data_IF_498907862688
#
_entry.id   IF_498907862688
#
_cell.length_a   1.000
_cell.length_b   1.000
_cell.length_c   1.000
_cell.angle_alpha   90.00
_cell.angle_beta   90.00
_cell.angle_gamma   90.00
#
_symmetry.space_group_name_H-M   'P 1'
#
loop_
_entity.id
_entity.type
_entity.pdbx_description
1 polymer ?
#
# COMPACT_ATOMS: atom_id res chain seq x y z
N UNK A 1 -30.50 3.39 76.11
CA UNK A 1 -29.47 2.41 77.23
C UNK A 1 -29.22 1.58 75.81
N UNK A 2 -28.21 0.18 75.67
CA UNK A 2 -27.72 0.09 75.09
C UNK A 2 -27.08 0.56 73.37
N UNK A 3 -25.51 0.63 73.21
CA UNK A 3 -24.23 -0.63 73.72
C UNK A 3 -23.63 -0.85 72.02
N UNK A 4 -22.39 -0.69 72.25
CA UNK A 4 -21.19 -1.62 72.31
C UNK A 4 -21.12 -1.44 70.70
N UNK A 5 -19.78 -1.37 69.51
CA UNK A 5 -18.23 -1.73 70.19
C UNK A 5 -17.50 -0.96 68.74
N UNK A 6 -16.36 -0.14 69.11
CA UNK A 6 -15.55 -0.23 68.17
C UNK A 6 -14.51 -0.95 67.92
N UNK A 7 -14.51 -1.44 66.98
CA UNK A 7 -13.66 -2.75 66.25
C UNK A 7 -12.65 -1.37 65.09
N UNK A 8 -11.26 -2.00 65.21
CA UNK A 8 -10.42 -1.07 64.55
C UNK A 8 -10.25 -2.16 63.41
N UNK A 9 -10.49 -1.68 62.29
CA UNK A 9 -10.38 -2.70 60.87
C UNK A 9 -8.37 -2.31 60.44
N UNK A 10 -7.81 -3.20 60.40
CA UNK A 10 -6.40 -3.07 59.79
C UNK A 10 -6.58 -2.63 58.44
N UNK A 11 -6.11 -1.55 57.71
CA UNK A 11 -6.10 -1.64 56.18
C UNK A 11 -4.81 -2.18 55.87
N UNK A 12 -5.06 -3.18 55.16
CA UNK A 12 -3.92 -3.97 54.40
C UNK A 12 -4.00 -3.57 52.98
N UNK A 13 -3.19 -2.83 52.96
CA UNK A 13 -2.88 -2.01 51.06
C UNK A 13 -2.24 -3.24 50.43
N UNK A 14 -2.85 -3.88 49.91
CA UNK A 14 -2.17 -4.78 49.06
C UNK A 14 -2.39 -4.17 46.96
N UNK A 15 -1.44 -3.24 46.96
CA UNK A 15 -0.58 -3.15 45.72
C UNK A 15 -1.16 -3.60 44.61
N UNK A 16 -2.23 -3.51 43.86
CA UNK A 16 -2.80 -4.21 42.55
C UNK A 16 -1.86 -3.37 41.73
N UNK A 17 -0.96 -4.13 41.31
CA UNK A 17 0.28 -3.57 39.87
C UNK A 17 -0.89 -4.06 38.95
N UNK A 18 -1.44 -2.93 38.65
CA UNK A 18 -1.41 -3.04 36.23
C UNK A 18 -0.89 -2.93 35.95
N UNK A 19 -0.09 -4.33 35.33
CA UNK A 19 0.66 -4.08 34.42
C UNK A 19 -0.49 -3.61 33.27
N UNK A 20 -0.48 -2.48 32.53
CA UNK A 20 -0.87 -2.13 31.37
C UNK A 20 0.43 -2.55 30.38
N UNK A 21 -0.51 -4.08 29.67
CA UNK A 21 0.26 -4.20 28.67
C UNK A 21 -0.12 -3.60 27.58
N UNK A 22 0.49 -2.49 26.87
CA UNK A 22 0.34 -1.65 25.75
C UNK A 22 0.48 -2.83 24.45
N UNK A 23 -0.60 -3.24 24.67
CA UNK A 23 -0.59 -4.60 23.40
C UNK A 23 -1.25 -2.99 22.05
N UNK A 24 0.47 -2.57 21.31
CA UNK A 24 -0.17 -2.31 20.13
C UNK A 24 -1.54 -3.28 19.57
N UNK A 25 -2.67 -1.82 19.34
CA UNK A 25 -3.27 -2.25 18.58
C UNK A 25 -3.30 -3.49 16.97
N UNK A 26 -2.76 -4.36 16.37
CA UNK A 26 -2.90 -5.21 15.69
C UNK A 26 -4.26 -4.13 14.81
N UNK A 27 -3.86 -2.88 14.08
CA UNK A 27 -5.09 -2.48 12.71
C UNK A 27 -5.01 -3.55 12.09
N UNK A 28 -6.16 -4.47 11.70
CA UNK A 28 -6.04 -5.19 10.58
C UNK A 28 -5.88 -4.99 9.34
N UNK A 29 -4.69 -5.67 8.57
CA UNK A 29 -4.75 -5.10 6.79
C UNK A 29 -3.49 -4.37 6.27
N UNK A 30 -2.61 -3.89 7.00
CA UNK A 30 -1.22 -3.04 6.55
C UNK A 30 0.00 -4.49 6.14
N UNK A 31 -0.10 -4.81 5.11
CA UNK A 31 1.51 -5.51 4.92
C UNK A 31 2.35 -4.38 5.41
N UNK A 32 3.98 -4.45 6.04
CA UNK A 32 4.63 -3.49 6.26
C UNK A 32 5.30 -3.19 5.04
N UNK A 33 5.53 -3.70 4.26
CA UNK A 33 6.61 -3.37 3.04
C UNK A 33 5.94 -2.64 2.41
N UNK A 34 6.70 -1.92 1.33
CA UNK A 34 7.12 -0.77 0.42
C UNK A 34 6.45 -1.39 -0.76
N UNK A 35 5.56 -1.37 -1.84
CA UNK A 35 5.37 -1.78 -2.89
C UNK A 35 6.96 -2.09 -3.72
N UNK A 36 7.36 -1.12 -3.85
CA UNK A 36 9.15 -1.79 -4.14
C UNK A 36 10.15 -2.96 -4.06
N UNK A 37 9.50 -2.95 -2.67
CA UNK A 37 10.27 -4.23 -1.93
C UNK A 37 9.99 -5.18 -1.86
N UNK A 38 8.38 -5.03 -2.11
CA UNK A 38 7.72 -6.73 -2.58
C UNK A 38 8.26 -6.54 -4.06
N UNK A 39 7.94 -6.23 -5.27
CA UNK A 39 8.65 -5.80 -6.33
C UNK A 39 9.74 -6.70 -6.61
N UNK A 40 10.81 -5.91 -5.45
CA UNK A 40 12.01 -6.55 -6.10
C UNK A 40 12.12 -8.23 -5.38
N UNK A 41 11.22 -8.59 -4.47
CA UNK A 41 11.58 -10.05 -3.59
C UNK A 41 10.62 -10.81 -4.55
N UNK A 42 9.20 -10.47 -5.57
CA UNK A 42 8.82 -11.21 -6.36
C UNK A 42 8.97 -11.58 -7.53
N UNK A 43 10.23 -10.21 -7.94
CA UNK A 43 10.66 -10.39 -9.12
C UNK A 43 9.72 -9.56 -10.04
N UNK A 44 9.17 -8.01 -10.05
CA UNK A 44 8.56 -7.61 -10.86
C UNK A 44 8.84 -6.43 -11.02
N UNK A 45 8.65 -5.32 -11.98
CA UNK A 45 8.48 -4.12 -12.36
C UNK A 45 7.53 -3.37 -12.10
N UNK A 46 6.75 -2.08 -11.25
CA UNK A 46 6.33 -1.16 -11.35
C UNK A 46 6.21 -0.16 -12.78
N UNK A 47 5.92 -0.63 -13.62
CA UNK A 47 6.13 0.34 -14.85
C UNK A 47 4.51 0.60 -15.73
N UNK A 48 4.35 1.60 -15.43
CA UNK A 48 2.49 2.08 -15.90
C UNK A 48 2.62 2.25 -17.36
N UNK A 49 3.69 2.09 -18.08
CA UNK A 49 3.72 1.62 -19.67
C UNK A 49 3.14 0.25 -20.12
N UNK A 50 3.60 -0.87 -19.02
CA UNK A 50 3.50 -1.88 -19.25
C UNK A 50 2.08 -2.77 -18.95
N UNK A 51 1.27 -2.27 -19.78
CA UNK A 51 -0.36 -2.76 -19.56
C UNK A 51 -0.18 -4.33 -19.89
N UNK A 52 0.58 -5.12 -20.66
CA UNK A 52 0.76 -6.32 -20.78
C UNK A 52 0.93 -7.12 -19.58
N UNK A 53 1.83 -7.07 -18.62
CA UNK A 53 2.26 -7.54 -17.53
C UNK A 53 1.21 -7.53 -16.95
N UNK A 54 0.50 -5.94 -16.48
CA UNK A 54 -0.77 -5.85 -15.89
C UNK A 54 -2.30 -6.69 -16.34
N UNK A 55 -2.33 -6.98 -17.47
CA UNK A 55 -3.24 -7.79 -17.98
C UNK A 55 -3.14 -9.32 -17.62
N UNK A 56 -1.67 -9.62 -17.77
CA UNK A 56 -1.07 -11.03 -17.27
C UNK A 56 -1.37 -11.27 -16.16
N UNK A 57 -1.25 -10.43 -15.07
CA UNK A 57 -1.38 -10.83 -14.01
C UNK A 57 -2.94 -11.01 -13.58
N UNK A 58 -3.97 -10.04 -14.30
CA UNK A 58 -5.18 -10.10 -13.79
C UNK A 58 -5.33 -11.26 -14.24
N UNK A 59 -5.18 -11.96 -15.72
CA UNK A 59 -6.41 -13.23 -16.11
C UNK A 59 -5.22 -14.27 -15.21
N UNK A 60 -4.37 -14.24 -14.68
CA UNK A 60 -3.22 -15.18 -14.09
C UNK A 60 -4.20 -15.33 -12.79
N UNK A 61 -5.05 -14.36 -12.04
CA UNK A 61 -5.37 -14.08 -10.71
C UNK A 61 -6.99 -14.97 -11.24
N UNK A 62 -7.77 -14.67 -12.27
CA UNK A 62 -8.95 -15.35 -12.64
C UNK A 62 -8.46 -16.52 -13.01
N UNK A 63 -8.31 -16.86 -13.83
CA UNK A 63 -7.90 -18.69 -14.30
C UNK A 63 -7.36 -19.64 -13.00
N UNK A 64 -6.96 -18.53 -12.03
CA UNK A 64 -6.42 -19.62 -10.94
C UNK A 64 -7.62 -19.82 -9.65
N UNK A 65 -8.62 -19.11 -9.84
CA UNK A 65 -9.67 -18.69 -8.47
C UNK A 65 -9.09 -18.34 -7.61
N UNK A 66 -8.21 -16.95 -7.67
CA UNK A 66 -7.54 -16.37 -6.89
C UNK A 66 -8.57 -15.36 -5.87
N UNK A 67 -9.57 -15.35 -6.41
CA UNK A 67 -10.85 -14.60 -5.99
C UNK A 67 -11.24 -15.59 -4.52
N UNK A 68 -10.65 -16.52 -4.28
CA UNK A 68 -11.46 -17.68 -3.23
C UNK A 68 -10.32 -17.79 -2.27
N UNK A 69 -9.32 -18.12 -3.09
CA UNK A 69 -8.46 -18.46 -2.01
C UNK A 69 -6.77 -17.72 -2.71
N UNK A 70 -6.31 -16.45 -2.36
CA UNK A 70 -5.47 -15.79 -2.24
C UNK A 70 -4.39 -16.20 -1.37
N UNK A 71 -4.58 -16.00 0.05
CA UNK A 71 -3.26 -16.01 1.15
C UNK A 71 -2.50 -17.50 0.88
N UNK A 72 -3.26 -18.93 0.59
CA UNK A 72 -1.88 -20.32 0.53
C UNK A 72 -1.36 -19.96 -0.93
N UNK A 73 -1.51 -19.48 -1.62
CA UNK A 73 -0.83 -18.91 -3.12
C UNK A 73 0.57 -18.47 -3.62
N UNK A 74 1.21 -18.34 -3.66
CA UNK A 74 2.20 -18.11 -3.67
C UNK A 74 2.01 -17.09 -6.00
N UNK A 75 1.06 -17.92 -6.13
CA UNK A 75 0.85 -17.30 -7.58
C UNK A 75 -0.34 -16.50 -7.73
N UNK A 76 -0.74 -16.40 -6.67
CA UNK A 76 -2.40 -15.10 -6.58
C UNK A 76 -1.69 -14.19 -6.04
N UNK A 77 -1.02 -14.42 -5.01
CA UNK A 77 0.06 -13.43 -4.40
C UNK A 77 0.35 -12.62 -5.23
N UNK A 78 1.86 -12.90 -5.80
CA UNK A 78 2.70 -12.32 -6.94
C UNK A 78 1.74 -11.49 -7.54
N UNK A 79 0.48 -12.08 -8.41
CA UNK A 79 -0.02 -11.25 -9.25
C UNK A 79 -1.13 -10.29 -8.85
N UNK A 80 -1.52 -10.74 -7.66
CA UNK A 80 -2.11 -9.27 -6.82
C UNK A 80 -0.94 -8.51 -6.32
N UNK A 81 -0.34 -8.35 -6.20
CA UNK A 81 1.01 -6.87 -5.78
C UNK A 81 1.34 -6.47 -7.29
N UNK A 82 1.58 -7.20 -8.06
CA UNK A 82 2.05 -6.50 -9.49
C UNK A 82 0.39 -5.91 -9.40
N UNK A 83 -1.29 -6.21 -9.57
CA UNK A 83 -1.98 -5.32 -10.08
C UNK A 83 -2.28 -4.02 -9.14
N UNK A 84 -2.22 -4.29 -7.43
CA UNK A 84 -2.05 -3.33 -6.59
C UNK A 84 -0.97 -2.28 -6.60
N UNK A 85 0.54 -2.55 -6.86
CA UNK A 85 1.48 -1.95 -7.13
C UNK A 85 1.17 -0.62 -8.30
N UNK A 86 0.49 -1.14 -9.06
CA UNK A 86 0.33 -0.29 -10.63
C UNK A 86 -1.22 0.06 -10.21
N UNK A 87 -2.28 -0.17 -9.74
CA UNK A 87 -3.33 0.44 -9.34
C UNK A 87 -3.06 1.94 -8.23
N UNK A 88 -2.50 1.15 -7.14
CA UNK A 88 -2.02 2.40 -6.18
C UNK A 88 -1.08 3.41 -6.44
N UNK A 89 -0.32 3.60 -7.76
CA UNK A 89 0.72 4.04 -7.88
C UNK A 89 0.51 5.14 -9.44
N UNK A 90 -0.03 4.09 -10.33
CA UNK A 90 -0.41 4.78 -12.08
C UNK A 90 -1.34 5.94 -12.03
N UNK A 91 -0.91 6.25 -12.92
CA UNK A 91 -2.46 7.37 -13.68
C UNK A 91 -3.61 6.45 -14.04
N UNK A 92 -4.68 6.67 -14.03
CA UNK A 92 -5.86 6.03 -13.84
C UNK A 92 -5.90 5.47 -15.40
N UNK A 93 -5.61 6.24 -16.85
CA UNK A 93 -5.45 5.97 -17.49
C UNK A 93 -4.36 4.77 -18.60
N UNK A 94 -3.33 4.58 -17.58
CA UNK A 94 -2.03 4.03 -17.77
C UNK A 94 -2.52 2.42 -17.25
N UNK A 95 -3.51 2.52 -16.40
CA UNK A 95 -3.81 1.06 -15.80
C UNK A 95 -5.04 1.01 -16.77
N UNK A 96 -5.31 -0.30 -17.19
CA UNK A 96 -6.46 -1.42 -17.43
C UNK A 96 -7.76 -1.10 -16.80
N UNK A 97 -8.94 -0.69 -17.11
CA UNK A 97 -10.03 -0.73 -16.32
C UNK A 97 -10.75 -2.00 -15.80
N UNK A 98 -10.15 -3.03 -16.43
CA UNK A 98 -10.25 -4.60 -15.81
C UNK A 98 -9.67 -4.59 -14.56
N UNK A 99 -8.69 -3.76 -14.01
CA UNK A 99 -7.70 -3.70 -13.00
C UNK A 99 -8.24 -2.63 -11.53
N UNK A 100 -8.40 -1.79 -12.53
CA UNK A 100 -8.77 -0.58 -11.47
C UNK A 100 -10.54 -1.16 -10.67
N UNK A 101 -11.22 -1.66 -11.76
CA UNK A 101 -12.31 -2.18 -11.17
C UNK A 101 -12.46 -3.67 -10.42
N UNK A 102 -11.48 -4.35 -10.84
CA UNK A 102 -11.21 -5.79 -10.27
C UNK A 102 -10.58 -6.05 -9.38
N UNK A 103 -9.27 -5.27 -9.10
CA UNK A 103 -8.75 -5.64 -8.03
C UNK A 103 -9.25 -5.43 -6.91
N UNK A 104 -10.64 -4.32 -6.16
CA UNK A 104 -11.04 -4.51 -5.07
C UNK A 104 -11.92 -5.62 -4.62
N UNK A 105 -12.51 -7.03 -5.59
CA UNK A 105 -12.89 -8.03 -6.12
C UNK A 105 -11.49 -9.00 -4.74
N UNK A 106 -10.29 -8.93 -5.20
CA UNK A 106 -9.28 -9.41 -4.52
C UNK A 106 -8.70 -9.04 -3.71
N UNK A 107 -8.83 -7.34 -2.83
CA UNK A 107 -8.34 -7.10 -1.90
C UNK A 107 -9.21 -7.79 -0.43
N UNK A 108 -10.23 -8.33 -0.70
CA UNK A 108 -10.98 -9.15 -0.44
C UNK A 108 -10.70 -10.25 0.74
N UNK A 109 -10.18 -10.71 -0.31
CA UNK A 109 -8.95 -12.34 0.13
C UNK A 109 -7.78 -12.26 0.33
N UNK A 110 -7.23 -11.26 -0.40
CA UNK A 110 -5.55 -10.89 -0.17
C UNK A 110 -5.25 -10.58 0.90
N UNK A 111 -6.31 -10.80 2.16
CA UNK A 111 -5.77 -9.92 3.46
C UNK A 111 -4.41 -9.71 4.07
N UNK A 112 -3.51 -10.57 3.81
CA UNK A 112 -2.39 -11.28 4.28
C UNK A 112 -1.49 -10.49 3.45
N UNK A 113 -1.96 -10.27 2.23
CA UNK A 113 -0.55 -9.61 0.96
C UNK A 113 -1.32 -8.39 0.79
N UNK A 114 -0.54 -7.44 1.03
CA UNK A 114 -0.65 -6.20 0.18
C UNK A 114 0.90 -5.68 0.42
N UNK A 115 0.78 -3.73 -0.49
CA UNK A 115 1.83 -3.36 -0.04
C UNK A 115 1.70 -1.43 -0.10
N UNK A 116 2.54 -0.72 0.49
CA UNK A 116 2.36 0.54 0.82
C UNK A 116 3.36 0.95 -0.55
N UNK A 117 2.33 1.90 -1.52
CA UNK A 117 2.71 2.47 -2.52
C UNK A 117 1.16 4.52 -2.18
N UNK A 118 1.66 5.18 -2.13
CA UNK A 118 1.03 6.18 -2.81
C UNK A 118 0.64 6.77 -4.16
N UNK A 119 -0.17 6.92 -4.89
CA UNK A 119 -0.24 7.45 -6.34
C UNK A 119 0.73 8.08 -6.48
N UNK A 120 0.99 8.05 -7.89
CA UNK A 120 1.87 8.93 -8.38
C UNK A 120 1.66 10.71 -8.63
N UNK A 121 2.42 11.44 -8.59
CA UNK A 121 1.81 12.75 -7.91
C UNK A 121 2.21 13.75 -9.59
N UNK A 122 0.64 14.14 -10.18
CA UNK A 122 0.08 14.73 -10.96
C UNK A 122 0.26 16.47 -10.39
N UNK A 123 1.40 17.14 -11.45
CA UNK A 123 1.68 18.54 -11.08
C UNK A 123 0.84 19.45 -11.41
N UNK A 124 -0.25 18.79 -12.72
CA UNK A 124 -1.59 19.86 -12.46
C UNK A 124 -2.89 19.33 -11.52
N UNK A 125 -2.84 18.79 -10.56
CA UNK A 125 -3.92 18.26 -9.77
C UNK A 125 -3.68 19.00 -8.35
N UNK A 126 -5.10 19.73 -8.20
CA UNK A 126 -5.19 20.12 -6.69
C UNK A 126 -4.63 19.28 -5.99
N UNK A 127 -4.65 20.15 -4.34
CA UNK A 127 -4.47 19.16 -3.04
C UNK A 127 -6.17 18.70 -2.73
N UNK A 128 -5.96 17.69 -2.63
CA UNK A 128 -7.52 16.63 -2.19
C UNK A 128 -7.60 17.20 -1.01
N UNK A 129 -9.17 17.33 -0.84
CA UNK A 129 -9.56 17.76 0.79
C UNK A 129 -9.10 16.81 2.27
N UNK A 130 -9.24 17.02 3.20
CA UNK A 130 -8.58 16.55 4.38
C UNK A 130 -10.14 15.65 4.27
N UNK A 131 -9.87 14.26 4.88
CA UNK A 131 -10.83 13.50 4.78
C UNK A 131 -10.51 12.66 6.33
N UNK A 132 -11.53 12.13 7.49
CA UNK A 132 -11.56 11.57 8.04
C UNK A 132 -12.01 10.02 8.14
N UNK A 133 -10.63 9.38 8.21
CA UNK A 133 -11.13 7.67 7.52
C UNK A 133 -11.45 6.61 8.93
N UNK A 134 -12.12 7.48 10.01
CA UNK A 134 -13.01 7.16 11.05
C UNK A 134 -14.74 6.92 10.90
N UNK A 135 -14.86 7.68 9.57
CA UNK A 135 -15.97 8.06 9.71
C UNK A 135 -16.19 7.42 7.78
N UNK A 136 -18.09 7.62 7.64
CA UNK A 136 -18.16 7.00 6.38
C UNK A 136 -18.82 8.17 5.05
N UNK A 137 -17.73 9.12 5.28
CA UNK A 137 -17.78 10.48 4.38
C UNK A 137 -17.76 9.81 2.93
N UNK A 138 -16.65 8.92 2.95
CA UNK A 138 -16.57 8.59 1.19
C UNK A 138 -18.08 8.00 0.67
N UNK A 139 -18.72 6.73 1.37
CA UNK A 139 -20.11 6.47 1.06
C UNK A 139 -20.91 7.64 1.05
N UNK A 140 -20.78 8.11 1.73
CA UNK A 140 -22.07 9.21 1.58
C UNK A 140 -21.87 10.52 0.50
N UNK A 141 -20.74 10.49 0.31
CA UNK A 141 -19.98 10.94 -1.07
C UNK A 141 -20.47 10.49 -2.78
N UNK A 142 -20.30 9.16 -2.58
CA UNK A 142 -21.21 8.38 -3.59
C UNK A 142 -22.65 8.37 -3.44
N UNK A 143 -23.67 8.64 -2.70
CA UNK A 143 -24.41 8.93 -2.63
C UNK A 143 -24.98 9.97 -3.24
N UNK A 144 -24.40 11.25 -3.04
CA UNK A 144 -24.28 12.52 -3.90
C UNK A 144 -24.45 12.56 -5.03
N UNK A 145 -22.92 11.56 -5.47
CA UNK A 145 -22.84 11.68 -6.85
C UNK A 145 -23.71 10.52 -8.04
N UNK A 146 -24.26 9.45 -7.13
CA UNK A 146 -25.19 8.44 -7.76
C UNK A 146 -26.41 9.68 -7.95
N UNK A 147 -26.97 10.46 -7.39
CA UNK A 147 -27.83 11.67 -7.17
C UNK A 147 -28.16 12.53 -7.90
N UNK A 148 -27.02 12.71 -8.40
CA UNK A 148 -25.96 14.02 -9.13
C UNK A 148 -25.95 13.56 -10.59
N UNK A 149 -25.97 11.95 -10.96
CA UNK A 149 -26.02 11.74 -11.89
C UNK A 149 -25.01 11.70 -13.17
N UNK A 150 -23.36 12.08 -12.17
CA UNK A 150 -21.84 12.44 -12.00
C UNK A 150 -21.37 11.14 -13.23
N UNK A 151 -21.48 10.46 -13.96
CA UNK A 151 -21.32 9.12 -14.30
C UNK A 151 -20.84 9.55 -15.86
N UNK A 152 -21.24 10.73 -16.40
CA UNK A 152 -21.25 11.20 -17.58
C UNK A 152 -20.83 12.84 -17.74
N UNK A 153 -20.86 13.37 -17.16
CA UNK A 153 -20.51 14.86 -16.58
C UNK A 153 -20.19 15.14 -15.12
N UNK A 154 -18.73 15.32 -15.15
CA UNK A 154 -18.83 16.07 -13.43
C UNK A 154 -18.82 17.46 -13.12
N UNK A 155 -18.66 18.26 -14.41
CA UNK A 155 -18.44 19.44 -14.24
C UNK A 155 -19.73 20.15 -13.21
N UNK A 156 -20.58 19.51 -12.26
CA UNK A 156 -21.56 20.01 -11.25
C UNK A 156 -20.93 20.34 -9.80
N UNK A 157 -20.71 20.90 -9.01
CA UNK A 157 -19.70 21.47 -7.43
C UNK A 157 -20.48 19.86 -6.93
N UNK A 158 -21.34 19.52 -7.03
CA UNK A 158 -21.78 18.37 -5.98
C UNK A 158 -20.72 16.89 -6.83
N UNK A 159 -21.15 16.86 -8.37
CA UNK A 159 -19.89 15.61 -8.98
C UNK A 159 -18.38 15.93 -8.30
N UNK A 160 -18.02 17.17 -8.85
CA UNK A 160 -16.38 17.81 -8.45
C UNK A 160 -16.17 17.55 -7.00
N UNK A 161 -16.95 18.11 -6.27
CA UNK A 161 -16.76 17.79 -4.95
C UNK A 161 -16.67 16.90 -3.89
N UNK A 162 -17.75 15.77 -4.42
CA UNK A 162 -17.43 14.59 -3.95
C UNK A 162 -16.91 13.44 -4.59
N UNK A 163 -16.09 13.79 -5.75
CA UNK A 163 -15.17 12.36 -6.30
C UNK A 163 -14.19 12.99 -5.94
N UNK A 164 -13.18 13.95 -5.66
CA UNK A 164 -12.74 14.53 -4.67
C UNK A 164 -12.08 13.59 -3.26
N UNK A 165 -13.48 13.94 -2.63
CA UNK A 165 -13.84 13.24 -1.32
C UNK A 165 -13.24 11.87 -1.19
N UNK A 166 -14.35 11.24 -2.06
CA UNK A 166 -14.08 9.47 -2.62
C UNK A 166 -12.82 9.50 -2.64
N UNK A 167 -11.90 9.51 -3.73
CA UNK A 167 -10.32 9.83 -4.09
C UNK A 167 -9.93 10.30 -3.16
N UNK A 168 -9.94 10.56 -1.92
CA UNK A 168 -9.11 11.57 -1.16
C UNK A 168 -9.41 9.68 0.11
N UNK A 169 -10.30 9.30 0.48
CA UNK A 169 -10.81 7.84 1.14
C UNK A 169 -10.08 7.34 0.44
N UNK A 170 -9.93 6.81 -0.85
CA UNK A 170 -9.21 5.74 -1.65
C UNK A 170 -7.85 5.64 -1.66
N UNK A 171 -7.32 6.80 -1.99
CA UNK A 171 -5.86 7.11 -2.14
C UNK A 171 -5.31 6.98 -0.31
N UNK A 172 -5.88 7.54 0.80
CA UNK A 172 -5.16 7.72 2.18
C UNK A 172 -5.86 6.70 3.17
N UNK A 173 -7.34 6.61 3.01
CA UNK A 173 -7.60 5.65 4.46
C UNK A 173 -7.22 4.09 4.34
N UNK A 174 -7.50 3.43 5.22
CA UNK A 174 -7.53 1.51 5.39
C UNK A 174 -8.64 1.31 3.95
N UNK A 175 -8.57 0.18 3.35
CA UNK A 175 -9.25 -0.36 2.11
C UNK A 175 -10.36 -0.62 2.68
N UNK A 176 -10.70 -1.23 3.46
CA UNK A 176 -12.25 -1.40 4.23
C UNK A 176 -13.15 0.01 4.58
N UNK A 177 -12.29 0.86 4.43
CA UNK A 177 -12.81 2.41 4.88
C UNK A 177 -14.10 3.15 3.93
N UNK A 178 -14.15 2.34 2.67
CA UNK A 178 -15.46 2.62 1.30
C UNK A 178 -15.80 1.06 1.65
N UNK A 179 -16.73 1.09 1.13
CA UNK A 179 -17.30 0.11 0.95
C UNK A 179 -17.14 -0.57 -0.95
N UNK A 180 -16.90 -1.40 -1.04
CA UNK A 180 -16.71 -2.27 -2.19
C UNK A 180 -17.33 -1.91 -3.47
N UNK A 181 -18.72 -1.83 -2.91
CA UNK A 181 -19.43 -0.96 -4.34
C UNK A 181 -18.95 0.43 -4.45
N UNK A 182 -18.10 0.98 -3.56
CA UNK A 182 -18.10 2.61 -4.27
C UNK A 182 -16.40 2.76 -4.42
N UNK A 183 -15.90 1.70 -3.73
CA UNK A 183 -14.63 1.18 -4.39
C UNK A 183 -14.22 1.41 -5.83
N UNK A 184 -15.24 0.14 -6.09
CA UNK A 184 -15.54 -0.42 -7.65
C UNK A 184 -16.21 1.02 -8.51
N UNK A 185 -17.26 1.60 -7.70
CA UNK A 185 -18.26 2.65 -9.04
C UNK A 185 -17.37 3.71 -8.72
N UNK A 186 -16.19 3.78 -8.01
CA UNK A 186 -15.40 4.90 -8.10
C UNK A 186 -14.59 5.46 -9.78
N UNK A 187 -14.24 4.32 -9.92
CA UNK A 187 -13.44 3.96 -11.31
C UNK A 187 -14.69 4.00 -12.99
N UNK A 188 -15.48 3.97 -12.60
CA UNK A 188 -16.97 4.26 -13.11
C UNK A 188 -16.43 5.61 -13.83
N UNK A 189 -16.50 6.46 -12.82
CA UNK A 189 -16.61 8.06 -12.97
C UNK A 189 -15.41 8.48 -13.22
N UNK A 190 -13.93 7.49 -12.95
CA UNK A 190 -12.79 8.34 -13.05
C UNK A 190 -12.66 9.50 -14.56
N UNK A 191 -12.65 8.85 -15.81
CA UNK A 191 -12.61 9.98 -16.79
C UNK A 191 -13.65 10.92 -16.73
N UNK A 192 -14.98 10.94 -16.22
CA UNK A 192 -15.37 11.64 -16.69
C UNK A 192 -15.43 13.20 -15.44
N UNK A 193 -14.45 12.50 -14.67
CA UNK A 193 -13.56 13.85 -13.05
C UNK A 193 -12.64 13.87 -13.32
N UNK A 194 -11.67 13.22 -14.64
CA UNK A 194 -10.16 13.41 -14.19
C UNK A 194 -10.38 14.91 -13.98
N UNK A 195 -10.73 15.78 -14.81
CA UNK A 195 -10.24 17.04 -14.69
C UNK A 195 -10.49 18.00 -12.95
N UNK A 196 -11.36 16.66 -12.44
CA UNK A 196 -11.31 17.50 -10.33
C UNK A 196 -10.26 16.17 -10.11
N UNK A 197 -9.41 15.74 -10.87
CA UNK A 197 -8.18 15.23 -9.39
C UNK A 197 -7.99 15.36 -8.60
N UNK A 198 -6.98 15.31 -7.68
CA UNK A 198 -6.33 15.58 -6.38
C UNK A 198 -4.88 14.43 -6.21
N UNK A 199 -3.93 15.66 -5.42
CA UNK A 199 -2.72 14.82 -4.82
C UNK A 199 -3.00 14.65 -3.70
N UNK A 200 -3.01 13.30 -2.95
CA UNK A 200 -2.88 13.63 -1.50
C UNK A 200 -1.81 14.64 -0.65
N UNK A 201 -1.52 15.18 0.20
CA UNK A 201 -0.78 16.08 0.88
C UNK A 201 0.71 15.47 1.38
N UNK A 202 0.30 14.16 1.09
CA UNK A 202 1.59 13.26 1.09
C UNK A 202 2.70 12.42 -0.09
N UNK A 203 1.95 12.78 -0.94
CA UNK A 203 2.04 12.19 -2.65
C UNK A 203 3.10 13.40 -3.06
N UNK A 204 4.07 13.66 -2.64
CA UNK A 204 5.28 14.35 -3.60
C UNK A 204 5.84 13.42 -4.96
N UNK A 205 6.20 14.60 -6.02
CA UNK A 205 6.54 14.58 -7.05
C UNK A 205 8.10 13.01 -6.70
N UNK A 206 8.41 12.90 -5.94
CA UNK A 206 9.50 11.67 -6.16
C UNK A 206 9.57 10.69 -6.13
N UNK A 207 10.18 10.41 -6.89
CA UNK A 207 10.15 8.85 -7.68
C UNK A 207 10.20 7.52 -6.72
N UNK A 208 11.02 8.03 -5.57
CA UNK A 208 11.77 6.95 -4.51
C UNK A 208 10.96 6.48 -3.97
N UNK A 209 9.62 6.10 -4.16
CA UNK A 209 8.77 4.81 -3.35
C UNK A 209 8.96 3.94 -4.24
N UNK A 210 9.25 3.95 -5.90
CA UNK A 210 9.54 2.83 -6.71
C UNK A 210 11.13 1.86 -6.25
N UNK A 211 11.54 2.52 -5.92
CA UNK A 211 13.05 1.79 -4.83
C UNK A 211 12.89 1.53 -3.42
N UNK A 212 12.91 0.59 -3.70
CA UNK A 212 13.10 -0.43 -2.61
C UNK A 212 15.18 -0.29 -1.93
N UNK A 213 14.59 0.61 -0.28
CA UNK A 213 15.72 1.22 0.20
C UNK A 213 15.85 -0.12 1.42
N UNK A 214 16.70 -1.22 0.85
CA UNK A 214 16.75 -2.34 1.36
C UNK A 214 18.41 -1.75 2.55
N UNK A 215 18.19 -1.63 3.69
CA UNK A 215 19.49 -1.31 4.73
C UNK A 215 20.66 -2.35 4.80
N UNK A 216 19.84 -3.98 4.23
CA UNK A 216 21.01 -4.35 4.04
C UNK A 216 21.89 -4.35 3.41
N UNK A 217 22.18 -3.65 2.42
CA UNK A 217 22.91 -3.48 0.90
C UNK A 217 23.88 -2.42 0.76
N UNK A 218 24.08 -1.43 1.26
CA UNK A 218 24.52 -0.26 1.75
C UNK A 218 25.65 -0.08 2.11
N UNK A 219 26.40 -1.14 2.52
CA UNK A 219 27.52 -1.27 3.33
C UNK A 219 28.76 -2.01 2.31
N UNK A 220 27.99 -2.57 0.68
CA UNK A 220 30.04 -3.21 0.38
C UNK A 220 30.65 -2.12 -0.75
N UNK A 221 31.22 -1.10 0.10
CA UNK A 221 32.20 -0.94 -0.12
C UNK A 221 33.89 -1.65 0.64
N UNK A 222 33.80 -2.32 0.40
CA UNK A 222 34.97 -3.34 0.53
C UNK A 222 36.17 -3.12 -0.89
N UNK A 223 36.96 -1.99 -0.68
CA UNK A 223 38.19 -2.19 -1.50
C UNK A 223 38.69 -3.69 -1.67
N UNK A 224 38.67 -4.16 -2.55
CA UNK A 224 39.26 -5.31 -2.76
C UNK A 224 40.33 -5.13 -3.39
N UNK A 225 41.98 -4.93 -2.16
CA UNK A 225 43.01 -4.84 -2.85
C UNK A 225 43.69 -6.01 -2.91
N UNK A 226 43.49 -6.56 -4.34
CA UNK A 226 44.47 -7.46 -5.37
C UNK A 226 45.54 -7.70 -4.75
N UNK A 227 45.76 -8.11 -3.89
CA UNK A 227 47.28 -8.55 -3.79
C UNK A 227 47.92 -9.21 -4.96
N UNK A 228 48.65 -8.72 -5.82
CA UNK A 228 49.98 -9.05 -6.58
C UNK A 228 50.65 -9.28 -6.32
N UNK A 229 50.90 -10.90 -5.73
CA UNK A 229 52.41 -11.69 -5.47
C UNK A 229 53.02 -11.63 -6.70
N UNK A 230 54.29 -11.08 -7.35
CA UNK A 230 54.86 -11.23 -7.70
C UNK A 230 55.79 -12.40 -7.73
N UNK A 231 55.78 -13.51 -8.26
CA UNK A 231 56.67 -14.54 -8.15
C UNK A 231 58.12 -13.86 -9.11
N UNK A 232 58.90 -13.45 -8.18
CA UNK A 232 60.34 -13.06 -8.19
C UNK A 232 60.98 -14.89 -8.89
N UNK A 233 61.23 -14.91 -9.46
CA UNK A 233 62.04 -16.32 -10.48
C UNK A 233 63.75 -15.45 -9.72
N UNK A 234 63.85 -16.64 -8.64
CA UNK A 234 65.95 -16.73 -8.89
C UNK A 234 66.37 -17.67 -9.69
N UNK A 235 67.41 -16.93 -10.20
CA UNK A 235 67.94 -17.74 -11.37
C UNK A 235 69.28 -18.44 -10.07
N UNK A 236 68.97 -19.94 -9.99
CA UNK A 236 70.59 -20.65 -9.39
C UNK A 236 71.64 -20.48 -10.51
N UNK A 237 72.59 -19.82 -10.44
CA UNK A 237 73.60 -20.50 -10.99
C UNK A 237 74.44 -21.32 -10.37
N UNK A 238 74.99 -21.95 -10.76
CA UNK A 238 76.00 -23.35 -9.88
C UNK A 238 76.42 -24.62 -11.54
N UNK A 239 77.22 -24.92 -11.89
CA UNK A 239 78.73 -24.75 -11.31
C UNK A 239 78.89 -25.48 -12.53
N UNK A 240 80.97 -25.18 -12.86
CA UNK A 240 81.59 -25.44 -13.19
C UNK A 240 81.82 -27.44 -13.17
N UNK A 241 81.77 -27.65 -14.68
CA UNK A 241 82.82 -28.69 -15.09
C UNK A 241 83.24 -28.70 -16.67
#
# INVERSE_FOLDING_TARGET
>A
MKSYLFSNAVIVATTLSFAVVEGAANVAGKSSNSCACDALEYGFNIDCSNQDAMNQAIATLESNNCSVECNSSMLCKKNFLIIQSHHDYCFHEEVPEVIQTGIHIYENVCTEVHCDINMKFDSESRKCPPVDCETKVGDEAWQVMVMSDCSSDCSSSDCANNFRIIKAVHDKCPRDTLSTLVEIGYHDVDEACEAFGCNLAVADADESQLICENPVMSGASAFGKVLSMALVGGVAAAALL
#
